data_IF_931002605148
#
_entry.id   IF_931002605148
#
_cell.length_a   1.000
_cell.length_b   1.000
_cell.length_c   1.000
_cell.angle_alpha   90.00
_cell.angle_beta   90.00
_cell.angle_gamma   90.00
#
_symmetry.space_group_name_H-M   'P 1'
#
loop_
_entity.id
_entity.type
_entity.pdbx_description
1 polymer ?
#
# COMPACT_ATOMS: atom_id res chain seq x y z
N UNK A 1 -15.56 16.05 -28.68
CA UNK A 1 -14.88 15.39 -27.57
C UNK A 1 -14.03 15.56 -27.62
N UNK A 2 -13.16 16.45 -26.58
CA UNK A 2 -12.34 17.02 -26.08
C UNK A 2 -11.94 16.84 -24.53
N UNK A 3 -12.89 16.54 -23.57
CA UNK A 3 -12.98 16.45 -22.01
C UNK A 3 -12.71 15.33 -21.59
N UNK A 4 -11.82 13.96 -21.45
CA UNK A 4 -11.39 12.66 -21.24
C UNK A 4 -10.13 12.53 -20.67
N UNK A 5 -9.23 13.57 -20.86
CA UNK A 5 -7.77 13.79 -21.14
C UNK A 5 -7.23 14.31 -19.77
N UNK A 6 -7.40 15.52 -19.08
CA UNK A 6 -7.18 16.45 -18.20
C UNK A 6 -7.67 15.97 -16.55
N UNK A 7 -8.41 15.38 -16.17
CA UNK A 7 -8.55 14.68 -14.86
C UNK A 7 -7.64 14.01 -14.32
N UNK A 8 -6.68 13.79 -15.16
CA UNK A 8 -5.21 12.74 -14.30
C UNK A 8 -4.64 13.09 -14.03
N UNK A 9 -4.07 13.87 -14.68
CA UNK A 9 -3.04 15.32 -14.04
C UNK A 9 -3.13 16.28 -13.00
N UNK A 10 -3.85 16.65 -12.87
CA UNK A 10 -4.35 17.52 -11.84
C UNK A 10 -5.02 16.67 -10.48
N UNK A 11 -4.93 15.48 -10.60
CA UNK A 11 -5.69 14.60 -9.61
C UNK A 11 -3.91 13.75 -9.37
N UNK A 12 -2.77 13.38 -9.87
CA UNK A 12 -1.82 13.21 -9.76
C UNK A 12 -0.86 14.16 -8.99
N UNK A 13 -0.49 15.08 -9.87
CA UNK A 13 0.14 16.46 -9.46
C UNK A 13 -0.21 16.64 -7.73
N UNK A 14 -1.25 16.62 -7.30
CA UNK A 14 -2.44 16.82 -6.13
C UNK A 14 -1.83 15.89 -4.98
N UNK A 15 -1.85 14.41 -5.07
CA UNK A 15 -1.42 13.21 -4.68
C UNK A 15 -0.10 13.02 -4.42
N UNK A 16 0.56 13.49 -5.46
CA UNK A 16 2.07 13.32 -5.16
C UNK A 16 2.77 14.08 -4.49
N UNK A 17 2.10 15.17 -3.70
CA UNK A 17 2.86 16.39 -3.53
C UNK A 17 2.28 15.84 -1.77
N UNK A 18 1.22 15.17 -1.30
CA UNK A 18 0.60 14.93 -0.39
C UNK A 18 1.09 14.12 0.65
N UNK A 19 1.39 14.14 2.01
CA UNK A 19 1.51 12.89 2.90
C UNK A 19 0.71 13.28 4.14
N UNK A 20 0.19 12.02 3.99
CA UNK A 20 -0.84 11.91 5.82
C UNK A 20 -0.04 11.20 6.60
N UNK A 21 0.62 12.04 7.85
CA UNK A 21 1.72 11.21 8.62
C UNK A 21 0.82 11.13 9.89
N UNK A 22 1.38 9.92 10.68
CA UNK A 22 0.31 9.46 11.69
C UNK A 22 0.59 10.51 12.76
N UNK A 23 1.39 11.54 12.76
CA UNK A 23 2.05 11.99 13.97
C UNK A 23 1.00 13.45 13.93
N UNK A 24 0.40 13.84 12.40
CA UNK A 24 -0.58 14.86 12.72
C UNK A 24 -1.35 15.27 13.74
N UNK A 25 -1.46 16.34 14.26
CA UNK A 25 -2.40 16.54 15.21
C UNK A 25 -3.82 17.56 14.23
N UNK A 26 -3.91 17.73 12.85
CA UNK A 26 -4.44 18.39 12.73
C UNK A 26 -5.67 17.73 11.80
N UNK A 27 -6.75 17.52 11.49
CA UNK A 27 -8.10 16.28 10.77
C UNK A 27 -7.58 16.72 9.39
N UNK A 28 -7.57 17.88 9.20
CA UNK A 28 -7.66 18.07 7.62
C UNK A 28 -6.23 17.78 6.47
N UNK A 29 -5.06 17.23 7.38
CA UNK A 29 -3.88 16.52 6.72
C UNK A 29 -3.60 15.14 6.80
N UNK A 30 -4.83 14.40 7.41
CA UNK A 30 -5.04 13.00 7.65
C UNK A 30 -5.82 12.86 6.43
N UNK A 31 -6.65 13.19 5.72
CA UNK A 31 -7.72 12.86 4.67
C UNK A 31 -6.84 13.56 3.36
N UNK A 32 -7.57 12.81 2.36
CA UNK A 32 -6.57 13.56 0.71
C UNK A 32 -8.01 12.97 0.01
N UNK A 33 -8.41 13.61 -0.87
CA UNK A 33 -9.20 13.33 -2.32
C UNK A 33 -8.06 13.18 -3.29
N UNK A 34 -8.19 11.46 -3.57
CA UNK A 34 -7.51 10.48 -4.17
C UNK A 34 -8.22 11.14 -6.08
N UNK A 35 -8.74 10.41 -6.26
CA UNK A 35 -9.42 10.94 -7.61
C UNK A 35 -10.59 11.70 -7.70
N UNK A 36 -10.87 12.88 -8.03
CA UNK A 36 -11.64 13.81 -7.96
C UNK A 36 -13.40 13.38 -8.26
N UNK A 37 -13.27 13.26 -9.86
CA UNK A 37 -14.28 12.54 -10.49
C UNK A 37 -14.89 11.63 -10.18
N UNK A 38 -14.44 10.42 -8.87
CA UNK A 38 -14.99 9.16 -8.37
C UNK A 38 -15.17 9.57 -6.73
N UNK A 39 -15.26 10.95 -6.73
CA UNK A 39 -15.16 11.41 -5.27
C UNK A 39 -14.50 10.65 -4.59
N UNK A 40 -13.42 9.99 -4.59
CA UNK A 40 -12.31 9.16 -3.97
C UNK A 40 -11.81 9.58 -2.89
N UNK A 41 -11.71 8.85 -1.55
CA UNK A 41 -11.14 9.93 -0.31
C UNK A 41 -10.21 8.97 0.56
N UNK A 42 -9.17 9.43 0.68
CA UNK A 42 -8.42 8.47 1.95
C UNK A 42 -8.62 9.50 3.11
N UNK A 43 -8.87 8.49 4.12
CA UNK A 43 -8.73 8.91 5.19
C UNK A 43 -7.93 8.11 6.52
N UNK A 44 -6.73 8.50 7.06
CA UNK A 44 -6.28 8.13 8.15
C UNK A 44 -6.30 8.44 9.31
N UNK A 45 -6.68 7.40 10.18
CA UNK A 45 -6.79 7.22 11.78
C UNK A 45 -5.80 6.74 12.33
N UNK A 46 -4.88 7.30 13.14
CA UNK A 46 -3.94 7.05 13.29
C UNK A 46 -4.18 6.22 14.96
N UNK A 47 -4.90 6.85 15.60
CA UNK A 47 -5.08 6.61 16.90
C UNK A 47 -5.69 5.26 16.82
N UNK A 48 -5.96 4.72 16.12
CA UNK A 48 -6.92 3.30 15.53
C UNK A 48 -5.93 2.59 14.79
N UNK A 49 -5.16 3.06 13.80
CA UNK A 49 -4.37 1.95 12.83
C UNK A 49 -4.68 2.21 11.91
N UNK A 50 -5.67 2.87 11.70
CA UNK A 50 -6.68 2.47 10.19
C UNK A 50 -6.21 3.66 9.11
N UNK A 51 -6.57 2.68 7.84
CA UNK A 51 -6.88 3.51 6.92
C UNK A 51 -8.36 3.07 6.17
N UNK A 52 -8.81 4.46 6.06
CA UNK A 52 -10.62 4.45 5.29
C UNK A 52 -10.17 4.59 4.08
N UNK A 53 -10.66 4.13 2.79
CA UNK A 53 -10.73 4.78 1.39
C UNK A 53 -12.94 4.64 1.97
N UNK A 54 -13.33 6.02 1.14
CA UNK A 54 -14.71 5.89 0.75
C UNK A 54 -14.81 6.83 -0.67
N UNK A 55 -16.01 6.63 -0.98
CA UNK A 55 -16.61 7.38 -2.08
C UNK A 55 -17.95 7.30 -1.42
N UNK A 56 -18.78 8.07 -2.53
CA UNK A 56 -20.47 8.59 -2.16
C UNK A 56 -20.75 6.95 -1.83
N UNK A 57 -20.95 6.27 -2.65
CA UNK A 57 -21.64 4.83 -2.03
C UNK A 57 -20.75 3.61 -1.42
N UNK A 58 -19.71 3.95 -0.82
CA UNK A 58 -18.56 2.78 -0.21
C UNK A 58 -17.58 3.56 0.80
N UNK A 59 -17.79 2.65 1.79
CA UNK A 59 -16.30 2.81 3.29
C UNK A 59 -16.05 1.59 3.29
N UNK A 60 -14.61 1.35 3.14
CA UNK A 60 -13.72 0.42 2.95
C UNK A 60 -12.64 1.01 4.24
N UNK A 61 -12.84 0.33 5.48
CA UNK A 61 -11.54 0.28 6.55
C UNK A 61 -10.46 -1.13 6.55
N UNK A 62 -9.08 -0.43 6.88
CA UNK A 62 -8.50 -1.29 6.81
C UNK A 62 -7.27 -1.22 8.33
N UNK A 63 -7.16 -2.28 8.82
CA UNK A 63 -6.21 -2.11 9.91
C UNK A 63 -4.52 -2.14 9.46
N UNK A 64 -3.75 -0.97 9.31
CA UNK A 64 -2.41 -1.00 8.62
C UNK A 64 -1.73 -0.49 9.45
N UNK A 65 -1.99 -0.49 10.91
CA UNK A 65 -0.34 -0.62 11.99
C UNK A 65 -1.39 -0.69 13.68
N UNK A 66 -0.54 -0.79 14.28
CA UNK A 66 -1.10 -0.80 15.81
C UNK A 66 -1.37 0.44 16.05
N UNK A 67 -2.23 0.94 17.14
CA UNK A 67 -2.92 2.09 17.89
C UNK A 67 -1.84 3.11 17.68
N UNK A 68 -1.98 4.16 17.47
CA UNK A 68 -0.87 5.34 18.06
C UNK A 68 -0.63 5.11 19.82
N UNK A 69 0.41 5.14 20.24
CA UNK A 69 0.95 4.97 21.78
C UNK A 69 1.32 3.45 22.14
N UNK A 70 1.12 2.75 21.24
CA UNK A 70 1.19 1.09 21.84
C UNK A 70 2.63 0.44 21.89
N UNK A 71 2.63 0.40 22.88
CA UNK A 71 4.08 -0.02 23.37
C UNK A 71 4.61 -1.01 22.59
N UNK A 72 4.04 -1.77 22.52
CA UNK A 72 4.21 -3.33 21.00
C UNK A 72 5.16 -2.54 19.17
N UNK A 73 4.51 -1.25 19.42
CA UNK A 73 4.84 -0.85 17.53
C UNK A 73 6.46 -0.77 17.53
N UNK A 74 6.99 -1.04 16.59
CA UNK A 74 8.02 -1.33 16.15
C UNK A 74 8.01 0.12 15.11
N UNK A 75 6.96 0.54 14.76
CA UNK A 75 7.15 1.45 14.01
C UNK A 75 5.62 3.01 14.36
N UNK A 76 6.39 3.35 15.23
CA UNK A 76 5.59 4.42 16.02
C UNK A 76 5.14 5.63 15.18
N UNK A 77 5.60 6.21 14.52
CA UNK A 77 5.31 7.38 13.67
C UNK A 77 5.65 6.60 12.03
N UNK A 78 4.88 7.07 10.96
CA UNK A 78 4.61 6.66 9.74
C UNK A 78 3.96 7.93 8.54
N UNK A 79 4.41 7.65 7.32
CA UNK A 79 3.73 8.97 6.80
C UNK A 79 2.94 7.66 5.32
N UNK A 80 2.03 8.03 4.83
CA UNK A 80 1.31 7.30 3.72
C UNK A 80 1.33 8.32 2.64
N UNK A 81 1.74 7.89 1.28
CA UNK A 81 1.93 8.40 0.34
C UNK A 81 0.83 7.49 -0.58
N UNK A 82 -0.16 8.26 -2.12
CA UNK A 82 -0.15 7.63 -3.03
C UNK A 82 0.96 7.62 -3.93
N UNK A 83 0.83 6.77 -4.65
CA UNK A 83 2.10 6.22 -5.53
C UNK A 83 1.64 5.99 -6.92
N UNK A 84 0.30 5.81 -7.06
CA UNK A 84 -0.32 5.63 -8.60
C UNK A 84 -1.68 5.41 -8.41
N UNK A 85 -3.11 6.06 -8.93
CA UNK A 85 -4.14 5.87 -8.29
C UNK A 85 -4.89 6.17 -9.72
N UNK A 86 -6.09 5.75 -9.56
CA UNK A 86 -7.88 5.62 -10.25
C UNK A 86 -8.83 5.13 -9.86
N UNK A 87 -10.08 6.01 -11.06
CA UNK A 87 -11.28 5.26 -10.27
C UNK A 87 -11.37 3.74 -9.32
N UNK A 88 -10.64 2.87 -10.19
CA UNK A 88 -10.53 1.76 -9.39
C UNK A 88 -9.63 0.96 -8.62
N UNK A 89 -8.67 1.61 -8.24
CA UNK A 89 -7.56 1.67 -7.30
C UNK A 89 -6.44 2.57 -6.94
N UNK A 90 -6.15 2.55 -5.81
CA UNK A 90 -5.00 3.17 -5.39
C UNK A 90 -3.68 2.31 -4.69
N UNK A 91 -2.57 2.50 -5.31
CA UNK A 91 -0.96 2.12 -5.25
C UNK A 91 -0.16 3.06 -3.85
N UNK A 92 -0.32 2.67 -2.44
CA UNK A 92 0.41 3.00 -1.70
C UNK A 92 1.28 2.80 -0.73
N UNK A 93 2.50 3.84 -0.49
CA UNK A 93 3.55 3.79 0.08
C UNK A 93 3.47 4.11 1.79
N UNK A 94 3.45 3.34 2.37
CA UNK A 94 3.86 3.88 3.60
C UNK A 94 4.77 3.75 4.04
N UNK A 95 5.87 4.66 4.57
CA UNK A 95 7.43 4.86 4.85
C UNK A 95 6.88 5.03 6.76
N UNK A 96 7.57 3.76 7.21
CA UNK A 96 8.02 3.85 9.03
C UNK A 96 9.38 4.87 8.97
N UNK A 97 9.53 6.05 9.54
CA UNK A 97 10.51 6.62 9.71
C UNK A 97 11.23 6.24 10.75
N UNK A 98 12.90 6.21 10.72
CA UNK A 98 13.37 5.34 11.54
C UNK A 98 13.14 5.70 13.35
N UNK A 99 12.59 5.07 13.89
CA UNK A 99 12.91 4.81 15.10
C UNK A 99 13.40 3.77 16.39
N UNK A 100 13.78 4.27 17.12
CA UNK A 100 14.24 3.40 18.48
C UNK A 100 13.07 2.41 18.94
N UNK A 101 12.86 1.35 18.95
CA UNK A 101 11.49 1.05 19.42
C UNK A 101 12.09 0.07 20.55
N UNK A 102 13.15 0.35 21.02
CA UNK A 102 14.27 -0.34 22.21
C UNK A 102 15.08 0.22 22.56
N UNK A 103 15.70 0.08 23.42
CA UNK A 103 17.03 0.52 23.54
C UNK A 103 18.19 -0.31 22.67
N UNK A 104 19.04 0.72 21.83
CA UNK A 104 19.49 -0.41 20.80
C UNK A 104 19.06 -0.64 19.85
N UNK A 105 17.72 -0.95 19.85
CA UNK A 105 17.20 -1.26 18.78
C UNK A 105 16.17 -0.41 18.22
N UNK A 106 16.92 -0.45 16.87
CA UNK A 106 16.31 0.70 15.50
C UNK A 106 14.81 -0.10 14.36
N UNK A 107 14.18 0.78 13.84
CA UNK A 107 13.44 0.26 12.95
C UNK A 107 13.17 1.45 11.93
N UNK A 108 13.26 0.64 10.61
CA UNK A 108 12.54 1.87 9.68
C UNK A 108 12.29 0.93 8.64
N UNK A 109 11.28 1.11 8.11
CA UNK A 109 10.95 0.31 6.78
C UNK A 109 9.83 0.98 5.72
N UNK A 110 9.24 0.22 4.97
CA UNK A 110 8.55 0.83 3.89
C UNK A 110 7.49 -0.51 3.54
N UNK A 111 6.09 -0.46 3.47
CA UNK A 111 5.17 -1.14 3.30
C UNK A 111 4.48 -0.14 1.29
N UNK A 112 4.36 -1.22 0.72
CA UNK A 112 3.14 -0.86 -0.42
C UNK A 112 1.84 -1.52 -0.45
N UNK A 113 0.73 -1.06 -0.61
CA UNK A 113 -0.15 -1.50 -0.69
C UNK A 113 -0.82 -1.31 -1.74
N UNK A 114 -1.64 -2.41 -2.52
CA UNK A 114 -2.83 -2.10 -3.46
C UNK A 114 -3.95 -2.36 -2.62
N UNK A 115 -5.12 -1.43 -3.35
CA UNK A 115 -6.24 -1.17 -2.81
C UNK A 115 -6.86 -1.43 -4.10
N UNK A 116 -8.06 -2.20 -4.10
CA UNK A 116 -8.97 -2.42 -5.15
C UNK A 116 -10.13 -2.13 -4.84
N UNK A 117 -10.91 -0.95 -5.33
CA UNK A 117 -12.11 -0.36 -5.17
C UNK A 117 -13.58 -1.78 -5.55
N UNK A 118 -13.41 -2.24 -6.10
CA UNK A 118 -14.37 -3.12 -6.72
C UNK A 118 -14.62 -4.45 -5.91
N UNK A 119 -13.53 -5.02 -5.55
CA UNK A 119 -13.31 -6.14 -4.37
C UNK A 119 -13.73 -5.32 -3.31
N UNK A 120 -13.10 -4.16 -2.83
CA UNK A 120 -13.30 -3.90 -1.32
C UNK A 120 -12.06 -4.46 -0.76
N UNK A 121 -10.64 -4.49 -1.32
CA UNK A 121 -9.77 -5.69 -0.92
C UNK A 121 -8.27 -4.66 -0.59
N UNK A 122 -7.63 -4.98 0.02
CA UNK A 122 -6.24 -4.35 0.42
C UNK A 122 -5.33 -5.11 0.69
N UNK A 123 -4.16 -5.12 0.09
CA UNK A 123 -3.05 -5.92 -0.05
C UNK A 123 -1.73 -5.57 0.06
N UNK A 124 -1.30 -5.87 0.88
CA UNK A 124 0.16 -5.49 1.04
C UNK A 124 1.15 -6.24 -0.27
N UNK A 125 1.34 -5.64 -0.91
CA UNK A 125 2.15 -6.13 -2.35
C UNK A 125 3.59 -5.79 -2.42
N UNK A 126 4.52 -5.20 -1.45
CA UNK A 126 5.75 -5.82 -1.08
C UNK A 126 6.59 -4.45 -0.24
N UNK A 127 7.28 -5.54 0.70
CA UNK A 127 7.96 -4.87 1.61
C UNK A 127 9.22 -4.70 1.78
N UNK A 128 9.94 -3.51 2.55
CA UNK A 128 11.27 -3.88 2.96
C UNK A 128 11.80 -2.91 4.26
N UNK A 129 12.51 -3.50 5.18
CA UNK A 129 13.00 -2.64 6.22
C UNK A 129 14.51 -3.13 6.82
N UNK A 130 15.18 -2.35 7.48
CA UNK A 130 16.29 -2.43 7.74
C UNK A 130 16.16 -2.00 9.86
N UNK A 131 17.11 -2.45 10.21
CA UNK A 131 17.24 -2.45 11.96
C UNK A 131 18.46 -2.07 12.40
N UNK A 132 19.15 -1.10 11.25
CA UNK A 132 20.52 0.09 11.37
C UNK A 132 20.30 0.47 11.52
N UNK A 133 21.11 1.49 12.70
CA UNK A 133 21.09 2.93 13.23
C UNK A 133 21.51 3.61 12.01
N UNK A 134 22.42 3.27 11.34
CA UNK A 134 22.95 4.07 10.17
C UNK A 134 22.51 3.71 9.12
N UNK A 135 21.81 2.25 8.94
CA UNK A 135 20.82 2.43 7.66
C UNK A 135 20.29 3.86 6.92
N UNK A 136 19.82 3.61 5.33
CA UNK A 136 19.31 4.42 4.86
C UNK A 136 18.05 3.91 4.36
N UNK A 137 16.98 4.77 4.24
CA UNK A 137 15.69 4.25 3.47
C UNK A 137 15.57 3.42 2.78
N UNK A 138 14.70 2.17 3.22
CA UNK A 138 14.84 1.09 2.33
C UNK A 138 13.97 1.61 0.53
N UNK A 139 13.52 2.14 0.22
CA UNK A 139 13.07 2.65 -0.58
C UNK A 139 13.07 1.29 -1.86
N UNK A 140 12.13 1.21 -2.69
CA UNK A 140 11.80 0.36 -3.86
C UNK A 140 12.93 1.31 -5.49
N UNK A 141 13.96 0.91 -5.93
CA UNK A 141 14.45 1.71 -7.24
C UNK A 141 14.42 0.90 -8.28
N UNK A 142 13.44 1.12 -9.25
CA UNK A 142 12.75 2.47 -9.42
C UNK A 142 11.42 2.00 -8.61
N UNK A 143 10.23 3.33 -8.37
CA UNK A 143 9.22 2.89 -7.56
C UNK A 143 8.34 1.98 -8.23
N UNK A 144 7.97 1.07 -7.54
CA UNK A 144 6.68 -0.37 -7.89
C UNK A 144 5.57 0.73 -8.81
N UNK A 145 5.20 0.04 -10.11
CA UNK A 145 3.96 0.71 -10.77
C UNK A 145 3.39 -1.02 -11.26
N UNK A 146 2.32 -0.04 -11.48
CA UNK A 146 1.12 -1.24 -11.43
C UNK A 146 0.80 -1.34 -13.12
N UNK A 147 0.04 -2.10 -13.81
CA UNK A 147 -0.15 -2.58 -14.99
C UNK A 147 -1.66 -3.27 -14.57
N UNK A 148 -3.07 -2.62 -14.94
CA UNK A 148 -4.72 -2.71 -14.56
C UNK A 148 -4.80 -3.63 -15.74
N UNK A 149 -5.06 -4.97 -16.22
CA UNK A 149 -5.62 -6.04 -17.21
C UNK A 149 -7.02 -5.65 -16.64
N UNK A 150 -8.01 -5.82 -17.73
CA UNK A 150 -9.16 -6.11 -16.79
C UNK A 150 -9.98 -6.94 -15.50
N UNK A 151 -9.14 -7.65 -15.70
CA UNK A 151 -9.70 -8.81 -14.29
C UNK A 151 -8.61 -8.92 -13.17
N UNK A 152 -7.44 -7.56 -12.59
CA UNK A 152 -6.80 -7.63 -11.58
C UNK A 152 -5.38 -6.56 -12.05
N UNK A 153 -4.45 -6.96 -11.75
CA UNK A 153 -3.41 -6.11 -11.78
C UNK A 153 -2.15 -6.86 -11.74
N UNK A 154 -0.94 -6.28 -12.74
CA UNK A 154 0.05 -6.84 -13.05
C UNK A 154 1.49 -6.13 -12.29
N UNK A 155 1.74 -6.39 -11.77
CA UNK A 155 3.42 -6.06 -10.92
C UNK A 155 4.63 -6.82 -11.57
N UNK A 156 5.09 -5.92 -12.66
CA UNK A 156 6.51 -6.48 -13.08
C UNK A 156 7.46 -5.17 -12.32
N UNK A 157 8.15 -6.23 -10.92
CA UNK A 157 9.33 -5.03 -10.82
C UNK A 157 10.30 -5.62 -10.50
N UNK A 158 11.75 -4.82 -10.65
CA UNK A 158 12.83 -5.41 -10.64
C UNK A 158 13.50 -4.32 -9.92
N UNK A 159 13.67 -4.43 -8.17
CA UNK A 159 14.90 -3.17 -7.64
C UNK A 159 15.72 -4.01 -6.27
N UNK A 160 16.38 -3.16 -5.73
CA UNK A 160 17.42 -3.48 -4.79
C UNK A 160 17.14 -3.87 -3.77
N UNK A 161 17.38 -4.87 -3.21
CA UNK A 161 16.58 -5.51 -1.81
C UNK A 161 17.68 -4.27 -0.75
N UNK A 162 17.38 -4.12 0.21
CA UNK A 162 18.20 -3.06 1.23
C UNK A 162 19.30 -4.07 2.21
N UNK A 163 20.28 -4.40 2.07
CA UNK A 163 21.09 -5.71 2.70
C UNK A 163 22.74 -4.56 3.03
N UNK A 164 23.00 -5.18 4.09
CA UNK A 164 24.26 -4.43 4.30
C UNK A 164 25.70 -4.97 3.66
N UNK A 165 25.78 -5.24 2.17
CA UNK A 165 26.35 -6.20 1.07
C UNK A 165 25.95 -6.44 -0.01
N UNK A 166 26.20 -6.39 -0.76
CA UNK A 166 26.24 -6.30 -2.31
C UNK A 166 24.60 -6.29 -2.72
N UNK A 167 24.36 -5.02 -3.11
CA UNK A 167 22.79 -4.72 -3.81
C UNK A 167 22.12 -5.85 -4.26
N UNK A 168 21.61 -7.00 -3.93
CA UNK A 168 20.52 -7.90 -4.55
C UNK A 168 19.63 -6.80 -5.21
N UNK A 169 19.43 -7.72 -6.73
CA UNK A 169 18.43 -6.77 -7.65
C UNK A 169 17.34 -8.07 -7.33
N UNK A 170 16.68 -7.89 -6.75
CA UNK A 170 14.56 -8.86 -6.88
C UNK A 170 13.92 -8.56 -7.58
N UNK A 171 13.85 -9.48 -8.96
CA UNK A 171 12.93 -9.51 -9.30
C UNK A 171 11.73 -10.09 -9.34
N UNK A 172 10.53 -9.58 -9.40
CA UNK A 172 8.73 -9.74 -9.30
C UNK A 172 8.11 -9.75 -10.58
N UNK A 173 7.46 -10.79 -10.90
CA UNK A 173 6.94 -10.97 -11.63
C UNK A 173 4.85 -11.58 -11.39
N UNK A 174 4.06 -10.90 -10.64
CA UNK A 174 3.40 -11.05 -9.70
C UNK A 174 2.11 -10.84 -10.49
N UNK A 175 0.98 -11.25 -10.42
CA UNK A 175 -0.31 -10.75 -11.19
C UNK A 175 -1.27 -11.37 -9.56
N UNK A 176 -2.69 -10.10 -9.65
CA UNK A 176 -3.06 -10.09 -8.24
C UNK A 176 -4.68 -10.38 -9.30
N UNK A 177 -5.16 -11.07 -8.97
CA UNK A 177 -6.53 -11.28 -10.01
C UNK A 177 -7.61 -11.44 -8.49
N UNK A 178 -8.51 -10.39 -9.38
CA UNK A 178 -9.79 -10.86 -8.61
C UNK A 178 -10.39 -12.39 -8.38
N UNK A 179 -11.11 -12.92 -6.87
CA UNK A 179 -11.45 -13.97 -7.19
C UNK A 179 -13.15 -13.73 -6.43
N UNK A 180 -13.84 -14.80 -6.53
CA UNK A 180 -14.89 -15.07 -5.09
C UNK A 180 -14.29 -16.01 -4.26
N UNK A 181 -14.61 -15.30 -3.04
CA UNK A 181 -14.24 -16.84 -2.19
C UNK A 181 -15.63 -17.64 -2.42
N UNK A 182 -15.49 -18.71 -1.30
CA UNK A 182 -16.35 -19.36 -0.86
C UNK A 182 -17.96 -19.11 -0.12
N UNK A 183 -17.99 -18.12 0.01
CA UNK A 183 -18.83 -17.06 0.82
C UNK A 183 -19.29 -15.78 -0.04
N UNK A 184 -18.55 -15.81 -0.99
CA UNK A 184 -18.86 -14.10 -2.10
C UNK A 184 -17.57 -13.26 -1.32
N UNK A 185 -17.04 -13.78 -0.42
CA UNK A 185 -15.73 -12.42 -0.51
C UNK A 185 -14.91 -12.33 -1.10
N UNK A 186 -14.48 -11.31 -1.85
CA UNK A 186 -14.22 -10.85 -3.23
C UNK A 186 -12.28 -10.88 -2.27
N UNK A 187 -11.42 -11.29 -3.11
CA UNK A 187 -10.57 -11.37 -2.88
C UNK A 187 -8.96 -11.04 -4.09
N UNK A 188 -8.29 -10.71 -3.84
CA UNK A 188 -7.14 -10.67 -4.84
C UNK A 188 -5.77 -11.46 -4.52
N UNK A 189 -6.37 -12.57 -5.36
CA UNK A 189 -5.36 -13.80 -5.38
C UNK A 189 -4.04 -13.36 -5.85
N UNK A 190 -3.03 -13.34 -5.34
CA UNK A 190 -1.66 -13.42 -5.65
C UNK A 190 -1.15 -14.96 -6.70
N UNK A 191 -0.28 -14.47 -7.60
CA UNK A 191 0.11 -15.17 -8.54
C UNK A 191 1.75 -15.21 -8.91
N UNK A 192 2.62 -15.71 -8.52
CA UNK A 192 4.39 -15.50 -9.12
C UNK A 192 3.99 -16.23 -10.97
N UNK A 193 4.19 -15.45 -11.60
CA UNK A 193 3.93 -15.44 -12.92
C UNK A 193 5.57 -16.12 -13.45
N UNK A 194 6.23 -16.40 -12.76
CA UNK A 194 8.06 -17.59 -12.87
C UNK A 194 7.64 -18.39 -12.56
N UNK A 195 6.79 -19.22 -11.64
CA UNK A 195 6.32 -20.13 -11.37
C UNK A 195 5.63 -21.32 -12.38
N UNK A 196 6.38 -22.64 -12.33
CA UNK A 196 5.13 -23.69 -13.46
C UNK A 196 3.70 -23.17 -13.28
N UNK A 197 3.10 -23.80 -14.08
CA UNK A 197 1.27 -23.51 -13.87
C UNK A 197 0.85 -24.19 -12.54
N UNK A 198 0.17 -23.40 -11.99
CA UNK A 198 -0.44 -24.09 -10.51
C UNK A 198 0.44 -23.86 -8.89
N UNK A 199 1.87 -23.65 -9.72
CA UNK A 199 2.50 -24.02 -8.71
C UNK A 199 3.13 -22.01 -7.96
N UNK A 200 2.49 -21.16 -8.74
CA UNK A 200 3.02 -19.93 -8.22
C UNK A 200 1.86 -19.31 -7.12
N UNK A 201 0.73 -19.74 -7.21
CA UNK A 201 -0.59 -19.34 -6.05
C UNK A 201 -0.21 -19.09 -4.66
N UNK A 202 -0.10 -17.81 -4.04
CA UNK A 202 0.65 -17.01 -2.86
C UNK A 202 1.15 -18.01 -2.31
N UNK A 203 2.43 -18.01 -3.31
CA UNK A 203 3.37 -18.36 -2.99
C UNK A 203 4.61 -17.63 -2.05
N UNK A 204 5.72 -17.97 -2.15
CA UNK A 204 6.88 -16.90 -1.32
C UNK A 204 7.18 -15.96 -1.56
N UNK A 205 6.75 -15.33 -3.06
CA UNK A 205 6.83 -14.45 -4.11
C UNK A 205 5.93 -13.55 -3.81
N UNK A 206 4.85 -14.06 -3.20
CA UNK A 206 3.04 -13.40 -2.94
C UNK A 206 3.53 -12.49 -1.31
N UNK A 207 4.75 -11.50 -1.79
CA UNK A 207 5.28 -10.99 -0.98
C UNK A 207 3.44 -10.31 0.31
N UNK A 208 3.87 -10.35 1.18
CA UNK A 208 2.54 -9.85 2.38
C UNK A 208 1.27 -10.45 1.90
N UNK A 209 -0.04 -10.16 2.89
CA UNK A 209 -0.99 -10.49 3.25
C UNK A 209 -2.09 -9.86 2.95
N UNK A 210 -3.40 -10.20 2.32
CA UNK A 210 -4.50 -9.55 2.27
C UNK A 210 -4.56 -9.04 4.06
N UNK A 211 -4.89 -7.40 3.99
CA UNK A 211 -5.25 -6.76 4.94
C UNK A 211 -6.94 -6.81 5.46
N UNK A 212 -6.40 -7.15 6.49
CA UNK A 212 -8.08 -7.48 7.31
C UNK A 212 -9.07 -5.91 7.16
N UNK A 213 -10.08 -6.37 6.27
CA UNK A 213 -11.58 -5.10 6.07
C UNK A 213 -11.51 -5.26 7.53
N UNK A 214 -12.29 -3.68 8.17
CA UNK A 214 -12.71 -4.17 8.97
C UNK A 214 -14.38 -3.51 8.48
N UNK A 215 -15.15 -4.45 9.26
CA UNK A 215 -16.78 -4.55 8.51
C UNK A 215 -17.36 -3.13 10.15
N UNK A 216 -17.57 -2.04 9.21
CA UNK A 216 -18.64 -0.84 10.11
C UNK A 216 -19.55 -1.20 10.75
N UNK A 217 -19.41 -1.95 12.23
CA UNK A 217 -21.18 -2.08 12.61
C UNK A 217 -21.73 -0.96 12.60
#
# INVERSE_FOLDING_TARGET
MADAVRAGDDDQQRWSLIRLNSDSTKPERLKLTVIKSAGLEMRLDPKLGQLTFLTPAMRHTFQIALPLGDKASVCPEYSLQIIEASAVHALLRKACLQAEYAPGRYHMGIDYYLYDVEAGVMRNIWRAAVSDKNARMPDARPRPSLKSPPNGYRFDWSGVQPGNGNASITTLHISYTRTAGKNGEKALVCTNLRAPESQGIEDEMCEGAILRRLLNK
#
